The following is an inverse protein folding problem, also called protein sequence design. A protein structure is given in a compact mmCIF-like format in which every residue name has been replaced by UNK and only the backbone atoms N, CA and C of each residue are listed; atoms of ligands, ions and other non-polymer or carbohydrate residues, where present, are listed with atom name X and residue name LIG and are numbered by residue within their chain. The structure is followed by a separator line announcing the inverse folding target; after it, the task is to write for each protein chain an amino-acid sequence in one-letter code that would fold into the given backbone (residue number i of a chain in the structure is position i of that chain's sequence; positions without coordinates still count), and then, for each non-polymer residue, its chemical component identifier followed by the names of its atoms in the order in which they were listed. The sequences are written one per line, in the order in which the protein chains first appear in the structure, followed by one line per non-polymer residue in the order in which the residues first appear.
data_IF_182518306157
#
_entry.id   IF_182518306157
#
_cell.length_a   1.000
_cell.length_b   1.000
_cell.length_c   1.000
_cell.angle_alpha   90.00
_cell.angle_beta   90.00
_cell.angle_gamma   90.00
#
_symmetry.space_group_name_H-M   'P 1'
#
loop_
_entity.id
_entity.type
_entity.pdbx_description
1 polymer ?
#
# COMPACT_ATOMS: atom_id res chain seq x y z
N UNK A 1 -4.84 8.35 -77.53
CA UNK A 1 -5.46 9.19 -76.72
C UNK A 1 -4.72 8.25 -75.23
N UNK A 2 -3.32 8.58 -74.81
CA UNK A 2 -3.16 8.08 -73.69
C UNK A 2 -3.19 8.41 -72.48
N UNK A 3 -4.20 8.39 -71.51
CA UNK A 3 -4.51 8.93 -70.23
C UNK A 3 -3.25 8.58 -69.14
N UNK A 4 -2.42 9.60 -68.76
CA UNK A 4 -1.75 9.69 -67.79
C UNK A 4 -2.29 9.40 -66.65
N UNK A 5 -2.54 8.58 -65.66
CA UNK A 5 -2.79 8.88 -64.23
C UNK A 5 -1.72 9.24 -63.46
N UNK A 6 -1.62 10.06 -62.82
CA UNK A 6 -0.46 10.43 -61.69
C UNK A 6 -1.66 10.14 -60.36
N UNK A 7 -0.80 9.33 -59.74
CA UNK A 7 -0.94 9.15 -58.43
C UNK A 7 -0.08 10.41 -57.50
N UNK A 8 -1.19 10.85 -56.60
CA UNK A 8 -0.25 12.03 -55.68
C UNK A 8 -0.07 10.82 -54.14
N UNK A 9 1.02 10.44 -53.87
CA UNK A 9 1.15 10.28 -52.29
C UNK A 9 1.16 11.34 -51.48
N UNK A 10 0.03 10.89 -50.15
CA UNK A 10 -0.20 11.70 -49.36
C UNK A 10 0.87 11.23 -48.26
N UNK A 11 2.22 11.90 -48.27
CA UNK A 11 2.78 11.88 -46.67
C UNK A 11 2.41 12.15 -45.80
N UNK A 12 1.78 11.98 -44.79
CA UNK A 12 1.30 11.96 -43.54
C UNK A 12 2.23 11.92 -42.34
N UNK A 13 2.78 12.86 -42.54
CA UNK A 13 3.62 13.24 -41.48
C UNK A 13 2.92 13.53 -39.94
N UNK A 14 2.93 12.20 -39.36
CA UNK A 14 3.16 12.16 -37.87
C UNK A 14 3.89 12.81 -36.71
N UNK A 15 4.24 14.09 -36.49
CA UNK A 15 4.37 14.46 -35.91
C UNK A 15 3.98 14.43 -34.28
N UNK A 16 4.63 13.48 -33.80
CA UNK A 16 4.67 12.84 -32.26
C UNK A 16 4.92 14.44 -31.25
N UNK A 17 4.28 15.14 -31.15
CA UNK A 17 4.48 15.98 -29.90
C UNK A 17 4.17 15.67 -28.42
N UNK A 18 5.30 14.75 -28.36
CA UNK A 18 5.59 14.64 -26.77
C UNK A 18 5.74 15.87 -26.14
N UNK A 19 4.53 16.30 -25.50
CA UNK A 19 4.83 17.03 -24.54
C UNK A 19 5.36 16.65 -23.28
N UNK A 20 6.49 17.07 -23.19
CA UNK A 20 7.04 16.70 -21.58
C UNK A 20 6.21 16.94 -20.54
N UNK A 21 6.03 15.80 -19.97
CA UNK A 21 5.54 15.12 -18.79
C UNK A 21 5.77 16.30 -17.79
N UNK A 22 5.00 17.72 -17.06
CA UNK A 22 5.68 18.26 -16.56
C UNK A 22 5.12 17.33 -14.93
N UNK A 23 6.28 15.98 -15.28
CA UNK A 23 5.96 16.04 -13.52
C UNK A 23 7.07 16.64 -12.42
N UNK A 24 6.68 16.73 -11.56
CA UNK A 24 7.24 17.23 -10.28
C UNK A 24 8.51 16.81 -9.88
N UNK A 25 9.19 17.36 -9.84
CA UNK A 25 10.54 16.92 -8.89
C UNK A 25 10.25 16.14 -8.11
N UNK A 26 11.07 15.59 -7.42
CA UNK A 26 11.20 14.72 -6.17
C UNK A 26 10.87 15.31 -4.41
N UNK A 27 9.98 15.49 -3.88
CA UNK A 27 10.09 16.32 -2.21
C UNK A 27 10.24 15.77 -1.27
N UNK A 28 10.76 16.16 -0.36
CA UNK A 28 10.73 15.85 1.34
C UNK A 28 12.06 14.76 1.07
N UNK A 29 11.76 13.40 2.05
CA UNK A 29 12.46 12.45 1.69
C UNK A 29 13.09 12.15 0.76
N UNK A 30 12.54 11.87 -0.29
CA UNK A 30 12.91 11.38 -1.80
C UNK A 30 13.87 12.24 -2.55
N UNK A 31 13.90 13.45 -1.82
CA UNK A 31 14.89 14.38 -2.41
C UNK A 31 15.83 13.82 -1.70
N UNK A 32 15.98 14.14 -0.17
CA UNK A 32 17.44 13.75 0.78
C UNK A 32 17.76 12.63 0.07
N UNK A 33 17.06 11.45 -0.02
CA UNK A 33 17.59 9.85 -0.55
C UNK A 33 18.49 10.02 -1.72
N UNK A 34 17.90 10.82 -2.58
CA UNK A 34 18.36 11.26 -3.97
C UNK A 34 19.97 11.95 -3.89
N UNK A 35 20.01 12.69 -2.45
CA UNK A 35 21.24 13.93 -2.72
C UNK A 35 21.86 12.75 -1.35
N UNK A 36 21.82 12.41 -1.41
CA UNK A 36 22.36 11.38 -0.66
C UNK A 36 23.94 10.72 -1.06
N UNK A 37 25.06 11.07 -0.88
CA UNK A 37 26.17 10.70 -1.52
C UNK A 37 26.45 9.02 -0.80
N UNK A 38 25.77 8.74 0.39
CA UNK A 38 26.38 7.33 0.33
C UNK A 38 25.37 6.27 -0.14
N UNK A 39 24.48 6.71 -1.00
CA UNK A 39 23.70 6.17 -1.58
C UNK A 39 24.02 6.34 -3.70
N UNK A 40 23.93 5.14 -4.05
CA UNK A 40 24.14 5.15 -5.26
C UNK A 40 23.12 4.40 -5.85
N UNK A 41 21.66 5.41 -7.05
CA UNK A 41 20.84 4.64 -7.68
C UNK A 41 21.16 4.19 -8.79
N UNK A 42 20.07 3.22 -9.06
CA UNK A 42 19.78 2.75 -10.50
C UNK A 42 18.65 3.72 -11.03
N UNK A 43 18.17 4.12 -11.68
CA UNK A 43 16.83 5.11 -11.94
C UNK A 43 16.59 4.17 -13.08
N UNK A 44 14.58 3.86 -12.76
CA UNK A 44 13.99 2.88 -13.64
C UNK A 44 12.85 3.80 -13.33
N UNK A 45 11.95 3.82 -14.86
CA UNK A 45 10.35 3.96 -15.06
C UNK A 45 9.70 3.11 -15.42
N UNK A 46 8.27 3.01 -14.59
CA UNK A 46 7.46 1.94 -15.06
C UNK A 46 6.26 3.13 -14.85
N UNK A 47 4.68 2.56 -15.41
CA UNK A 47 3.55 3.45 -15.68
C UNK A 47 3.29 3.84 -14.07
N UNK A 48 2.90 4.78 -14.13
CA UNK A 48 3.16 5.62 -12.38
C UNK A 48 4.10 5.31 -11.22
N UNK A 49 5.47 5.13 -11.62
CA UNK A 49 6.45 5.46 -11.13
C UNK A 49 7.60 5.87 -11.83
N UNK A 50 8.71 6.59 -10.51
CA UNK A 50 10.04 6.70 -10.60
C UNK A 50 10.63 5.81 -9.45
N UNK A 51 11.29 4.99 -10.11
CA UNK A 51 12.13 3.85 -9.47
C UNK A 51 13.29 3.96 -9.16
N UNK A 52 13.76 4.12 -7.95
CA UNK A 52 15.30 4.04 -7.38
C UNK A 52 15.46 2.79 -6.96
N UNK A 53 16.32 2.27 -7.24
CA UNK A 53 17.62 0.56 -6.90
C UNK A 53 18.12 1.19 -6.49
N UNK A 54 18.84 0.70 -5.05
CA UNK A 54 19.96 0.79 -4.57
C UNK A 54 21.14 0.14 -5.49
N UNK A 55 22.49 0.76 -6.17
CA UNK A 55 23.19 -0.25 -6.90
C UNK A 55 24.01 -1.41 -5.92
N UNK A 56 24.59 -2.54 -7.03
CA UNK A 56 24.89 -3.42 -6.00
C UNK A 56 24.42 -4.39 -5.11
N UNK A 57 22.83 -3.76 -4.60
CA UNK A 57 22.30 -4.76 -4.10
C UNK A 57 21.34 -5.95 -4.20
N UNK A 58 20.59 -6.62 -3.19
CA UNK A 58 19.74 -7.81 -3.65
C UNK A 58 18.63 -7.36 -4.49
N UNK A 59 17.67 -6.08 -4.58
CA UNK A 59 16.73 -5.48 -5.13
C UNK A 59 17.30 -5.31 -6.42
N UNK A 60 18.66 -4.60 -7.02
CA UNK A 60 19.22 -4.62 -8.09
C UNK A 60 19.24 -6.16 -8.70
N UNK A 61 19.71 -7.13 -8.26
CA UNK A 61 19.81 -8.62 -8.89
C UNK A 61 18.59 -8.99 -8.91
N UNK A 62 16.95 -8.39 -8.75
CA UNK A 62 15.80 -9.04 -8.85
C UNK A 62 14.88 -7.89 -9.71
N UNK A 63 15.39 -6.77 -10.02
CA UNK A 63 14.67 -5.59 -10.56
C UNK A 63 13.80 -5.75 -11.28
N UNK A 64 13.77 -6.26 -12.27
CA UNK A 64 12.51 -6.79 -13.28
C UNK A 64 11.32 -7.49 -12.47
N UNK A 65 11.62 -8.57 -11.81
CA UNK A 65 10.65 -8.93 -10.85
C UNK A 65 9.66 -8.24 -10.07
N UNK A 66 10.81 -7.03 -9.26
CA UNK A 66 10.22 -6.09 -8.71
C UNK A 66 9.50 -5.28 -9.40
N UNK A 67 9.88 -4.61 -10.16
CA UNK A 67 9.05 -3.68 -11.75
C UNK A 67 7.73 -3.86 -12.27
N UNK A 68 7.86 -5.40 -12.26
CA UNK A 68 6.81 -5.67 -12.82
C UNK A 68 6.02 -5.81 -12.31
N UNK A 69 5.48 -5.73 -10.77
CA UNK A 69 4.50 -5.95 -9.34
C UNK A 69 4.08 -4.48 -9.20
N UNK A 70 4.91 -3.34 -9.51
CA UNK A 70 4.78 -2.07 -9.02
C UNK A 70 2.96 -1.46 -9.99
N UNK A 71 2.65 -1.39 -11.17
CA UNK A 71 1.53 -1.18 -11.69
C UNK A 71 0.62 -1.88 -11.55
N UNK A 72 0.22 -2.89 -11.31
CA UNK A 72 -0.30 -3.95 -10.54
C UNK A 72 -1.02 -3.64 -8.82
N UNK A 73 0.07 -3.23 -8.32
CA UNK A 73 0.04 -2.52 -6.92
C UNK A 73 -0.80 -1.46 -6.74
N UNK A 74 -0.37 -0.33 -7.77
CA UNK A 74 -1.20 0.86 -8.25
C UNK A 74 -2.40 0.83 -8.30
N UNK A 75 -3.11 0.26 -9.13
CA UNK A 75 -4.29 -0.41 -10.16
C UNK A 75 -5.37 -1.07 -8.50
N UNK A 76 -4.67 -1.64 -8.02
CA UNK A 76 -5.50 -2.59 -6.95
C UNK A 76 -5.98 -1.29 -6.14
N UNK A 77 -5.01 -0.69 -5.26
CA UNK A 77 -5.11 0.42 -4.85
C UNK A 77 -6.53 1.07 -5.12
N UNK A 78 -6.01 1.96 -6.37
CA UNK A 78 -6.94 3.11 -6.64
C UNK A 78 -8.06 1.97 -7.31
N UNK A 79 -8.24 0.78 -7.98
CA UNK A 79 -9.72 0.33 -8.00
C UNK A 79 -10.48 -0.33 -6.48
N UNK A 80 -9.42 -0.40 -5.36
CA UNK A 80 -10.24 -0.41 -3.66
C UNK A 80 -10.75 1.40 -3.29
N UNK A 81 -10.00 2.12 -3.64
CA UNK A 81 -10.86 3.31 -3.43
C UNK A 81 -12.06 3.94 -4.21
N UNK A 82 -11.76 3.42 -5.94
CA UNK A 82 -12.93 3.89 -6.65
C UNK A 82 -12.53 5.20 -7.06
N UNK A 83 -10.96 5.37 -7.65
CA UNK A 83 -10.37 6.60 -7.95
C UNK A 83 -9.49 6.43 -9.37
N UNK A 84 -9.92 7.71 -9.93
CA UNK A 84 -8.32 7.48 -11.09
C UNK A 84 -7.53 7.37 -10.35
N UNK A 85 -6.48 7.10 -12.04
CA UNK A 85 -5.03 7.09 -11.63
C UNK A 85 -4.19 8.56 -11.48
N UNK A 86 -3.52 8.44 -9.88
CA UNK A 86 -2.80 9.46 -9.48
C UNK A 86 -2.26 10.41 -10.70
N UNK A 87 -2.33 11.51 -10.51
CA UNK A 87 -1.60 12.67 -12.04
C UNK A 87 -0.12 12.46 -11.92
N UNK A 88 0.23 12.76 -11.14
CA UNK A 88 2.15 12.67 -11.09
C UNK A 88 2.67 11.13 -10.08
N UNK A 89 3.73 10.83 -10.47
CA UNK A 89 4.16 9.62 -10.21
C UNK A 89 4.47 9.38 -8.86
N UNK A 90 4.83 8.19 -8.09
CA UNK A 90 4.83 8.11 -7.07
C UNK A 90 6.54 7.32 -7.01
N UNK A 91 7.66 8.23 -6.34
CA UNK A 91 8.88 7.65 -5.85
C UNK A 91 9.25 6.44 -5.10
N UNK A 92 9.75 5.83 -5.91
CA UNK A 92 9.82 4.57 -4.81
C UNK A 92 11.31 3.83 -4.89
N UNK A 93 12.00 3.92 -3.50
CA UNK A 93 13.00 3.68 -3.37
C UNK A 93 13.54 2.05 -2.85
N UNK A 94 13.86 1.18 -3.73
CA UNK A 94 14.58 -0.10 -3.08
C UNK A 94 15.78 -0.27 -2.40
N UNK A 95 15.72 -0.73 -1.17
CA UNK A 95 17.05 -0.92 -0.49
C UNK A 95 17.03 -2.39 -0.13
N UNK A 96 18.67 -2.38 0.78
CA UNK A 96 18.33 -4.51 0.79
C UNK A 96 18.30 -4.25 2.46
N UNK A 97 18.12 -3.13 3.28
CA UNK A 97 18.35 -3.41 4.90
C UNK A 97 17.95 -2.82 5.32
N UNK A 98 17.01 -2.53 6.91
CA UNK A 98 16.71 -2.07 8.20
C UNK A 98 17.78 -1.02 8.35
N UNK A 99 19.20 -1.04 8.08
CA UNK A 99 20.17 -0.06 8.72
C UNK A 99 19.98 0.99 7.50
N UNK A 100 20.21 0.42 6.18
CA UNK A 100 19.83 1.59 5.40
C UNK A 100 18.55 2.36 5.54
N UNK A 101 17.98 1.86 5.55
CA UNK A 101 16.57 2.74 6.06
C UNK A 101 16.08 3.55 7.08
N UNK A 102 17.12 3.42 8.32
CA UNK A 102 17.56 4.42 9.28
C UNK A 102 18.25 5.52 9.00
N UNK A 103 19.33 5.31 7.62
CA UNK A 103 20.02 6.11 7.19
C UNK A 103 19.32 7.35 6.19
N UNK A 104 18.16 6.64 5.35
CA UNK A 104 17.75 7.13 4.79
C UNK A 104 16.17 8.34 5.45
N UNK A 105 15.83 7.69 6.66
CA UNK A 105 14.58 8.33 6.74
C UNK A 105 14.52 8.11 8.21
N UNK A 106 15.51 7.99 9.26
CA UNK A 106 15.74 7.78 10.41
C UNK A 106 15.08 7.01 11.37
N UNK A 107 13.93 6.19 10.65
CA UNK A 107 13.44 5.02 11.71
C UNK A 107 13.83 3.53 10.87
N UNK A 108 13.89 2.67 11.84
CA UNK A 108 14.15 1.18 11.76
C UNK A 108 13.13 0.51 11.02
N UNK A 109 12.56 0.78 9.73
CA UNK A 109 11.25 -0.14 9.19
C UNK A 109 11.65 -1.27 8.33
N UNK A 110 10.65 -1.83 7.68
CA UNK A 110 10.73 -2.53 5.80
C UNK A 110 9.84 -1.76 5.11
N UNK A 111 9.04 -0.82 5.57
CA UNK A 111 8.40 -0.71 4.59
C UNK A 111 8.22 1.27 5.08
N UNK A 112 8.08 2.08 3.94
CA UNK A 112 7.84 3.25 4.78
C UNK A 112 7.51 4.34 3.71
N UNK A 113 6.18 5.17 4.16
CA UNK A 113 5.23 5.97 2.67
C UNK A 113 5.39 7.17 3.83
N UNK A 114 5.94 8.34 2.59
CA UNK A 114 4.97 10.12 3.33
C UNK A 114 4.52 9.97 1.82
N UNK A 115 3.14 10.13 2.39
CA UNK A 115 2.02 10.58 1.12
C UNK A 115 2.16 12.05 0.79
N UNK A 116 2.53 12.76 1.25
CA UNK A 116 2.69 14.33 0.93
C UNK A 116 3.71 14.66 0.27
N UNK A 117 5.10 13.55 -0.28
CA UNK A 117 6.20 13.82 -1.03
C UNK A 117 5.48 12.44 -2.20
N UNK A 118 4.86 11.50 -1.72
CA UNK A 118 4.55 10.73 -3.02
C UNK A 118 6.12 9.64 -2.80
N UNK A 119 6.41 9.44 -1.93
CA UNK A 119 7.62 8.22 -1.67
C UNK A 119 7.30 7.25 -0.84
N UNK A 120 8.04 6.18 -1.41
CA UNK A 120 7.79 4.65 -0.79
C UNK A 120 9.17 4.69 -0.51
N UNK A 121 9.82 3.89 0.94
CA UNK A 121 10.47 3.01 0.76
C UNK A 121 10.61 1.57 1.22
N UNK A 122 10.99 0.40 0.51
CA UNK A 122 11.35 -0.71 0.81
C UNK A 122 12.77 -1.60 0.92
N UNK A 123 12.23 -1.76 2.05
CA UNK A 123 13.61 -3.09 2.04
C UNK A 123 13.11 -4.48 1.41
N UNK A 124 13.88 -5.02 0.52
CA UNK A 124 13.95 -6.15 0.08
C UNK A 124 15.10 -7.31 0.05
N UNK A 125 15.16 -8.56 0.54
CA UNK A 125 16.48 -9.63 0.36
C UNK A 125 15.82 -10.53 0.72
N UNK A 126 16.63 -11.40 0.73
CA UNK A 126 15.65 -12.58 0.91
C UNK A 126 15.23 -13.61 2.19
N UNK A 127 15.44 -12.32 3.18
CA UNK A 127 14.93 -12.36 4.92
C UNK A 127 13.31 -11.06 4.66
N UNK A 128 13.48 -10.54 3.40
CA UNK A 128 12.23 -9.51 3.65
C UNK A 128 11.79 -9.63 2.32
N UNK A 129 10.54 -9.71 2.46
CA UNK A 129 9.81 -9.37 0.76
C UNK A 129 9.68 -7.95 0.80
N UNK A 130 9.55 -7.30 -0.56
CA UNK A 130 8.73 -6.05 -0.56
C UNK A 130 7.29 -5.93 0.06
N UNK A 131 6.44 -4.66 0.77
CA UNK A 131 5.32 -4.79 1.12
C UNK A 131 4.90 -3.55 0.04
N UNK A 132 5.04 -3.78 -0.96
CA UNK A 132 4.46 -2.52 -2.11
C UNK A 132 3.30 -2.34 -2.09
N UNK A 133 2.14 -3.28 -2.01
CA UNK A 133 0.79 -2.80 -2.11
C UNK A 133 0.74 -2.28 -0.70
N UNK A 134 1.15 -2.38 0.70
CA UNK A 134 0.86 -1.58 1.29
C UNK A 134 1.29 -0.26 1.85
N UNK A 135 3.07 0.02 1.38
CA UNK A 135 3.38 1.15 1.21
C UNK A 135 2.46 2.33 0.09
N UNK A 136 2.39 1.37 -1.00
CA UNK A 136 1.62 2.50 -2.16
C UNK A 136 0.55 2.72 -1.83
N UNK A 137 -0.50 1.85 -0.71
CA UNK A 137 -1.63 2.20 -0.34
C UNK A 137 -1.65 3.34 0.32
N UNK A 138 -0.74 3.03 1.51
CA UNK A 138 -0.91 4.90 2.05
C UNK A 138 -0.29 6.02 1.22
N UNK A 139 0.15 5.97 0.16
CA UNK A 139 0.58 7.37 -0.46
C UNK A 139 -0.64 7.43 -1.61
N UNK A 140 -1.10 6.64 -2.11
CA UNK A 140 -3.22 6.56 -2.84
C UNK A 140 -3.57 6.99 -2.07
N UNK A 141 -3.99 6.85 -1.12
CA UNK A 141 -5.24 6.84 -0.01
C UNK A 141 -5.14 8.02 0.48
N UNK A 142 -3.71 8.76 0.93
CA UNK A 142 -3.30 10.23 1.79
C UNK A 142 -2.97 10.97 0.32
N UNK A 143 -3.08 10.87 -1.17
CA UNK A 143 -3.23 11.86 -1.94
C UNK A 143 -4.34 11.92 -2.52
N UNK A 144 -5.46 10.90 -2.32
CA UNK A 144 -6.72 10.77 -2.81
C UNK A 144 -7.88 11.43 -1.48
N UNK A 145 -7.51 11.02 -0.89
CA UNK A 145 -8.41 11.26 0.91
C UNK A 145 -7.69 12.12 1.33
N UNK A 146 -6.48 12.60 1.19
CA UNK A 146 -5.91 13.27 2.25
C UNK A 146 -5.29 13.34 3.37
N UNK A 147 -4.93 14.05 4.55
CA UNK A 147 -4.74 14.05 5.98
C UNK A 147 -5.81 13.02 6.46
N UNK A 148 -5.24 12.09 7.21
CA UNK A 148 -6.59 11.21 8.09
C UNK A 148 -6.65 12.00 9.65
N UNK A 149 -7.78 11.96 10.36
CA UNK A 149 -8.54 12.93 11.52
C UNK A 149 -7.80 12.11 12.55
N UNK A 150 -8.07 12.15 13.53
CA UNK A 150 -7.66 11.60 15.01
C UNK A 150 -8.54 10.50 14.95
N UNK A 151 -7.75 9.58 15.54
CA UNK A 151 -7.91 7.78 15.70
C UNK A 151 -8.31 7.32 14.60
N UNK A 152 -7.85 7.33 13.69
CA UNK A 152 -8.08 6.60 12.41
C UNK A 152 -6.58 6.09 12.09
N UNK A 153 -5.96 5.41 13.21
CA UNK A 153 -4.42 4.65 12.84
C UNK A 153 -4.74 3.59 12.44
N UNK A 154 -6.14 2.58 12.91
CA UNK A 154 -6.47 1.77 13.03
C UNK A 154 -7.21 1.59 11.23
N UNK A 155 -7.94 2.63 10.56
CA UNK A 155 -8.43 2.86 9.33
C UNK A 155 -6.97 2.66 8.01
N UNK A 156 -6.18 3.85 8.77
CA UNK A 156 -5.11 3.84 7.81
C UNK A 156 -4.22 2.85 7.49
N UNK A 157 -3.81 1.96 8.50
CA UNK A 157 -2.81 0.56 8.29
C UNK A 157 -3.71 -0.76 8.48
N UNK A 158 -4.91 -0.75 8.48
CA UNK A 158 -6.37 -1.71 7.92
C UNK A 158 -6.30 -1.29 6.28
N UNK A 159 -6.37 -0.15 5.78
CA UNK A 159 -6.58 -0.29 4.62
C UNK A 159 -5.53 -0.68 3.44
N UNK A 160 -4.12 0.08 4.06
CA UNK A 160 -2.87 -0.76 3.74
C UNK A 160 -2.86 -2.05 3.67
N UNK A 161 -2.67 -2.88 5.00
CA UNK A 161 -2.87 -3.82 5.53
C UNK A 161 -3.76 -5.06 4.29
N UNK A 162 -5.18 -4.60 4.31
CA UNK A 162 -6.08 -5.12 3.24
C UNK A 162 -5.74 -5.10 2.11
N UNK A 163 -5.10 -4.20 1.40
CA UNK A 163 -4.76 -3.75 -0.10
C UNK A 163 -3.66 -4.96 -0.10
N UNK A 164 -3.01 -5.22 0.85
CA UNK A 164 -1.94 -6.12 0.82
C UNK A 164 -2.53 -8.10 0.44
N UNK A 165 -3.18 -7.71 1.43
CA UNK A 165 -4.47 -9.25 1.12
C UNK A 165 -4.12 -10.26 1.72
N UNK A 166 -3.08 -10.77 1.87
CA UNK A 166 -2.53 -11.90 2.29
C UNK A 166 -1.54 -11.47 3.62
N UNK A 167 -1.63 -13.05 4.36
CA UNK A 167 -0.19 -12.99 5.48
C UNK A 167 0.16 -14.18 4.85
N UNK A 168 1.25 -14.24 4.18
CA UNK A 168 1.87 -15.63 3.55
C UNK A 168 0.99 -15.78 2.62
N UNK A 169 0.72 -17.35 3.09
CA UNK A 169 -0.13 -17.99 2.11
C UNK A 169 -2.02 -18.28 2.30
N UNK A 170 -1.96 -17.34 3.52
CA UNK A 170 -2.91 -17.55 4.10
C UNK A 170 -3.74 -16.01 3.44
N UNK A 171 -5.58 -15.75 3.73
CA UNK A 171 -5.71 -14.29 4.21
C UNK A 171 -5.67 -13.75 5.02
N UNK A 172 -5.83 -12.42 5.25
CA UNK A 172 -5.76 -11.75 6.64
C UNK A 172 -6.71 -12.07 7.38
N UNK A 173 -8.14 -12.59 7.25
CA UNK A 173 -8.95 -13.06 8.41
C UNK A 173 -8.62 -14.42 8.82
N UNK A 174 -7.86 -15.60 7.83
CA UNK A 174 -7.52 -16.68 8.45
C UNK A 174 -6.61 -16.54 9.65
N UNK A 175 -5.37 -16.02 8.97
CA UNK A 175 -4.54 -15.60 10.09
C UNK A 175 -5.54 -14.75 11.52
N UNK A 176 -6.03 -14.32 10.95
CA UNK A 176 -6.97 -12.99 12.31
C UNK A 176 -7.46 -14.21 13.61
N UNK A 177 -8.23 -14.69 12.73
CA UNK A 177 -9.15 -15.78 13.27
C UNK A 177 -8.44 -16.96 14.21
N UNK A 178 -6.88 -17.50 13.93
CA UNK A 178 -6.16 -18.38 14.27
C UNK A 178 -5.96 -17.51 15.43
N UNK A 179 -5.42 -16.32 15.18
CA UNK A 179 -4.76 -15.67 16.27
C UNK A 179 -5.92 -15.57 17.68
N UNK A 180 -6.70 -15.59 16.68
CA UNK A 180 -8.04 -15.02 18.03
C UNK A 180 -8.55 -16.19 19.00
N UNK A 181 -8.36 -17.37 18.17
CA UNK A 181 -8.78 -18.44 18.78
C UNK A 181 -7.94 -18.79 20.21
N UNK A 182 -6.02 -18.48 19.65
CA UNK A 182 -5.48 -18.64 20.49
C UNK A 182 -5.31 -17.50 21.88
N UNK A 183 -5.46 -16.40 21.65
CA UNK A 183 -4.81 -15.13 21.99
C UNK A 183 -6.29 -14.22 22.69
N UNK A 184 -7.23 -14.29 22.05
CA UNK A 184 -8.41 -13.52 22.19
C UNK A 184 -8.50 -12.28 21.14
N UNK A 185 -9.78 -11.96 20.96
CA UNK A 185 -9.63 -10.69 19.96
C UNK A 185 -9.36 -9.38 20.85
N UNK A 186 -8.42 -8.10 20.59
CA UNK A 186 -8.15 -6.91 20.81
C UNK A 186 -9.63 -6.82 20.89
N UNK A 187 -10.27 -5.84 22.30
CA UNK A 187 -11.06 -4.68 22.23
C UNK A 187 -11.37 -3.90 21.39
N UNK A 188 -12.31 -3.96 20.45
CA UNK A 188 -12.44 -2.78 19.56
C UNK A 188 -12.36 -1.52 19.60
N UNK A 189 -12.93 -0.90 21.35
CA UNK A 189 -12.62 0.39 21.47
C UNK A 189 -10.37 0.70 21.60
N UNK A 190 -10.24 -0.34 21.99
CA UNK A 190 -8.49 -0.75 22.23
C UNK A 190 -8.01 -0.45 20.60
N UNK A 191 -8.10 -1.06 19.85
CA UNK A 191 -8.32 -1.07 18.39
C UNK A 191 -8.32 0.78 17.78
N UNK A 192 -9.47 0.84 18.36
CA UNK A 192 -10.17 2.67 17.57
C UNK A 192 -8.92 3.42 18.25
N UNK A 193 -8.87 3.62 19.53
CA UNK A 193 -8.06 4.74 20.62
C UNK A 193 -6.39 4.37 20.81
N UNK A 194 -6.12 3.14 20.63
CA UNK A 194 -4.71 2.53 20.94
C UNK A 194 -3.92 1.96 20.09
N UNK A 195 -4.80 1.81 18.85
CA UNK A 195 -3.69 0.98 17.78
C UNK A 195 -2.34 0.97 18.02
N UNK A 196 -1.87 2.47 17.98
CA UNK A 196 0.12 2.19 17.64
C UNK A 196 0.80 1.46 19.17
N UNK A 197 -0.22 1.48 20.15
CA UNK A 197 0.29 0.67 21.67
C UNK A 197 -0.03 -1.42 21.19
N UNK A 198 -0.52 -1.18 20.43
CA UNK A 198 -0.52 -2.78 19.74
C UNK A 198 0.10 -2.83 19.12
N UNK A 199 1.38 -3.42 19.41
CA UNK A 199 2.85 -4.08 18.48
C UNK A 199 2.28 -5.02 17.49
N UNK A 200 1.26 -5.41 18.18
CA UNK A 200 0.83 -7.40 17.89
C UNK A 200 0.39 -7.42 16.76
N UNK A 201 0.90 -8.49 15.89
CA UNK A 201 -0.35 -8.99 14.44
C UNK A 201 -1.58 -9.02 14.35
N UNK A 202 -1.97 -9.13 15.55
CA UNK A 202 -3.33 -9.18 15.41
C UNK A 202 -4.24 -8.01 15.47
N UNK A 203 -3.71 -6.82 15.49
CA UNK A 203 -4.18 -5.29 15.35
C UNK A 203 -4.18 -4.92 13.70
N UNK A 204 -3.42 -5.33 13.08
CA UNK A 204 -2.73 -4.58 11.71
C UNK A 204 -4.03 -6.11 11.09
N UNK A 205 -3.95 -7.09 11.54
CA UNK A 205 -4.51 -8.15 10.76
C UNK A 205 -6.35 -8.03 10.88
N UNK A 206 -6.75 -7.68 12.33
CA UNK A 206 -7.63 -7.08 12.80
C UNK A 206 -8.29 -5.95 12.18
N UNK A 207 -7.56 -5.04 12.00
CA UNK A 207 -7.92 -3.71 11.44
C UNK A 207 -8.07 -3.80 9.74
N UNK A 208 -7.53 -4.62 9.30
CA UNK A 208 -7.31 -4.80 7.33
C UNK A 208 -8.90 -5.83 7.51
N UNK A 209 -8.60 -7.35 8.03
CA UNK A 209 -10.24 -8.02 8.07
C UNK A 209 -11.28 -6.58 8.31
N UNK A 210 -11.82 -6.05 9.50
CA UNK A 210 -12.66 -5.13 9.55
C UNK A 210 -12.62 -4.45 8.36
N UNK A 211 -11.37 -3.40 7.90
CA UNK A 211 -11.66 -2.50 6.74
C UNK A 211 -12.00 -3.12 5.17
N UNK A 212 -11.87 -4.38 4.96
CA UNK A 212 -12.03 -5.21 4.03
C UNK A 212 -13.74 -5.31 3.99
N UNK A 213 -14.35 -5.58 5.44
CA UNK A 213 -15.37 -5.54 5.93
C UNK A 213 -16.72 -4.37 5.25
N UNK A 214 -15.87 -3.74 5.66
CA UNK A 214 -16.30 -2.18 5.25
C UNK A 214 -16.42 -1.77 4.12
N UNK A 215 -15.30 -1.89 2.88
CA UNK A 215 -15.18 -1.33 2.06
C UNK A 215 -15.72 -2.32 1.00
N UNK A 216 -16.15 -3.65 1.54
CA UNK A 216 -17.39 -4.17 0.81
C UNK A 216 -19.00 -4.21 1.35
N UNK A 217 -19.15 -4.29 2.11
CA UNK A 217 -20.75 -3.26 2.72
C UNK A 217 -20.92 -1.97 2.10
N UNK A 218 -20.32 -0.91 2.40
CA UNK A 218 -20.24 0.18 2.54
C UNK A 218 -19.86 1.27 1.19
N UNK A 219 -18.59 0.47 0.63
CA UNK A 219 -17.96 1.43 -0.48
C UNK A 219 -16.61 2.04 0.31
N UNK A 220 -15.82 2.69 -0.93
CA UNK A 220 -15.13 3.91 -0.13
C UNK A 220 -15.15 4.85 0.60
N UNK A 221 -16.25 5.74 -0.12
CA UNK A 221 -17.20 7.13 -0.09
C UNK A 221 -17.17 6.98 1.44
N UNK A 222 -17.98 5.95 1.99
CA UNK A 222 -18.07 6.34 3.80
C UNK A 222 -16.85 6.15 4.58
N UNK A 223 -15.68 5.15 4.11
CA UNK A 223 -14.88 5.29 4.91
C UNK A 223 -13.77 6.42 4.57
N UNK A 224 -13.75 7.29 3.41
CA UNK A 224 -13.13 8.21 3.26
C UNK A 224 -13.83 9.45 4.53
N UNK A 225 -15.19 9.25 4.92
CA UNK A 225 -15.50 10.05 5.87
C UNK A 225 -14.82 9.87 7.07
N UNK A 226 -15.05 8.56 7.28
CA UNK A 226 -14.26 8.38 8.44
C UNK A 226 -13.17 8.82 8.42
N UNK A 227 -11.67 8.26 7.63
CA UNK A 227 -10.35 9.11 7.13
C UNK A 227 -10.44 10.43 7.55
N UNK A 228 -11.24 11.21 7.10
CA UNK A 228 -11.10 12.97 7.18
C UNK A 228 -11.43 13.48 7.92
N UNK A 229 -12.76 13.00 8.88
CA UNK A 229 -13.39 13.47 10.29
C UNK A 229 -12.70 13.01 11.25
N UNK A 230 -12.42 11.83 11.18
CA UNK A 230 -11.87 10.73 12.78
C UNK A 230 -12.87 9.91 12.57
N UNK A 231 -12.52 8.53 13.56
CA UNK A 231 -13.49 7.26 13.68
C UNK A 231 -13.12 7.37 15.05
N UNK A 232 -14.25 7.23 16.01
CA UNK A 232 -14.81 7.60 17.20
C UNK A 232 -15.43 5.98 17.23
N UNK A 233 -15.67 5.67 18.72
CA UNK A 233 -16.73 4.10 18.79
C UNK A 233 -18.05 4.39 18.13
N UNK A 234 -18.68 5.39 18.51
CA UNK A 234 -19.67 5.95 18.55
C UNK A 234 -20.12 6.38 16.83
N UNK A 235 -19.28 6.91 16.01
CA UNK A 235 -18.98 6.80 14.86
C UNK A 235 -20.14 6.14 13.74
N UNK A 236 -20.87 6.89 12.99
CA UNK A 236 -22.15 6.03 12.36
C UNK A 236 -22.07 5.85 11.18
N UNK A 237 -21.99 4.88 10.37
CA UNK A 237 -21.93 4.26 9.27
C UNK A 237 -23.00 3.90 8.71
N UNK A 238 -23.57 3.89 7.60
CA UNK A 238 -25.02 3.13 6.83
C UNK A 238 -26.16 2.91 8.40
N UNK A 239 -26.16 4.11 9.04
CA UNK A 239 -27.05 4.17 10.51
C UNK A 239 -26.88 3.43 11.49
N UNK A 240 -25.69 2.73 11.44
CA UNK A 240 -25.10 1.88 12.62
C UNK A 240 -23.69 2.33 13.10
N UNK A 241 -23.37 1.99 14.31
CA UNK A 241 -22.47 2.67 14.98
C UNK A 241 -21.37 1.37 14.63
N UNK A 242 -19.72 2.04 14.45
CA UNK A 242 -18.88 0.92 14.04
C UNK A 242 -19.05 0.10 15.11
N UNK A 243 -18.91 0.17 16.21
CA UNK A 243 -19.04 -1.03 17.15
C UNK A 243 -20.83 -2.48 17.12
N UNK A 244 -21.37 -1.80 16.59
CA UNK A 244 -22.45 -2.70 15.94
C UNK A 244 -22.03 -3.06 15.09
N UNK A 245 -21.51 -2.74 13.98
CA UNK A 245 -20.92 -3.36 12.85
C UNK A 245 -19.97 -4.41 12.75
N UNK A 246 -18.71 -3.71 13.58
CA UNK A 246 -17.95 -5.03 14.19
C UNK A 246 -18.38 -6.49 14.89
N UNK A 247 -18.96 -5.84 15.70
CA UNK A 247 -20.09 -7.35 16.54
C UNK A 247 -20.52 -8.16 15.81
N UNK A 248 -21.45 -7.31 14.62
CA UNK A 248 -22.28 -8.33 13.37
C UNK A 248 -20.84 -9.11 12.26
N UNK A 249 -19.96 -8.42 12.32
CA UNK A 249 -19.03 -8.57 11.46
C UNK A 249 -17.97 -9.90 11.98
N UNK A 250 -17.96 -9.66 13.21
CA UNK A 250 -17.61 -11.48 13.83
C UNK A 250 -18.04 -12.29 14.08
N UNK A 251 -19.48 -11.56 14.20
CA UNK A 251 -20.34 -13.18 14.23
C UNK A 251 -20.45 -14.02 13.07
N UNK A 252 -20.33 -13.41 11.70
CA UNK A 252 -20.13 -13.56 10.69
C UNK A 252 -19.18 -14.56 9.82
N UNK A 253 -18.12 -13.78 10.89
CA UNK A 253 -16.27 -14.13 9.95
C UNK A 253 -16.01 -15.73 10.01
N UNK A 254 -15.93 -16.47 9.13
CA UNK A 254 -15.79 -17.87 8.91
C UNK A 254 -13.65 -18.16 8.25
N UNK A 255 -13.49 -18.95 8.89
CA UNK A 255 -12.45 -19.94 8.53
C UNK A 255 -12.34 -20.25 7.10
N UNK A 256 -11.77 -19.70 5.91
CA UNK A 256 -11.46 -20.17 4.65
C UNK A 256 -10.43 -20.98 4.48
N UNK A 257 -9.47 -21.22 5.18
CA UNK A 257 -8.57 -22.02 5.68
C UNK A 257 -7.96 -21.94 6.33
N UNK A 258 -7.48 -23.99 7.48
CA UNK A 258 -6.98 -23.51 9.09
C UNK A 258 -5.70 -23.66 8.54
N UNK A 259 -4.70 -22.56 9.70
CA UNK A 259 -3.76 -22.71 9.75
C UNK A 259 -3.33 -23.91 10.59
N UNK A 260 -1.95 -24.32 10.49
CA UNK A 260 -1.18 -25.48 11.54
C UNK A 260 -0.40 -24.84 12.53
N UNK A 261 -0.20 -25.35 13.56
CA UNK A 261 0.46 -24.72 14.56
C UNK A 261 2.04 -23.71 14.28
N UNK A 262 2.32 -25.08 13.54
CA UNK A 262 3.83 -24.45 12.86
C UNK A 262 3.71 -23.10 11.98
N UNK A 263 2.62 -23.23 11.21
CA UNK A 263 2.01 -22.06 10.14
C UNK A 263 1.95 -21.27 10.83
N UNK A 264 1.09 -20.93 11.93
CA UNK A 264 1.15 -19.56 12.82
C UNK A 264 1.82 -19.57 13.55
N UNK A 265 3.37 -20.42 14.34
CA UNK A 265 4.19 -19.43 14.63
C UNK A 265 5.42 -19.07 14.11
N UNK A 266 5.53 -19.30 12.92
CA UNK A 266 6.06 -18.99 11.69
C UNK A 266 5.63 -17.58 11.76
N UNK A 267 4.74 -17.53 11.23
CA UNK A 267 4.04 -16.08 11.03
C UNK A 267 4.27 -15.66 12.30
N UNK A 268 3.87 -15.35 13.66
CA UNK A 268 4.16 -14.83 14.53
C UNK A 268 5.67 -14.14 14.45
N UNK A 269 6.43 -15.31 14.10
CA UNK A 269 7.82 -14.57 14.50
C UNK A 269 8.51 -13.90 13.29
N UNK A 270 7.90 -14.46 12.03
CA UNK A 270 8.39 -13.34 11.21
C UNK A 270 7.57 -12.17 10.32
N UNK A 271 6.32 -12.52 10.49
CA UNK A 271 5.09 -11.39 9.80
C UNK A 271 4.92 -12.07 8.56
N UNK A 272 3.78 -11.38 8.58
CA UNK A 272 3.12 -11.80 7.18
C UNK A 272 4.17 -11.88 6.07
N UNK A 273 5.53 -11.57 5.91
CA UNK A 273 6.38 -11.60 4.60
C UNK A 273 7.28 -12.45 4.88
#
# INVERSE_FOLDING_TARGET
MKRRLVCYALAVVLSSSGQPSNAQEPTGLAASALGNPAFTWLRRSVPGFRVYILADSYPARYQDSLLARLPSAARHAEAMLQIEPLAQPIDLFFIESREQMTQLIGARATGFAQPSARAVFLVTNPTWRAFERHEIMHVIAGQAWGRPGPNTDWLVEGLAQAADGRCGSFTNADVLLALATRRGWIPFPTVLTEFRNQPDLRAYLQAAAFVDQLLGRFGPTPLKELWTRGAAVDSVLGGMTLMAIEEEWRAELRETARLSDGELAAIETKGCG
#
